data_IF_690684174238
#
_entry.id   IF_690684174238
#
_cell.length_a   1.000
_cell.length_b   1.000
_cell.length_c   1.000
_cell.angle_alpha   90.00
_cell.angle_beta   90.00
_cell.angle_gamma   90.00
#
_symmetry.space_group_name_H-M   'P 1'
#
loop_
_entity.id
_entity.type
_entity.pdbx_description
1 polymer ?
#
# COMPACT_ATOMS: atom_id res chain seq x y z
N UNK A 1 17.73 10.66 -0.37
CA UNK A 1 17.11 10.76 0.48
C UNK A 1 15.36 10.00 0.56
N UNK A 2 14.89 8.72 0.22
CA UNK A 2 14.10 8.23 -0.18
C UNK A 2 12.79 8.52 0.78
N UNK A 3 12.02 9.26 0.18
CA UNK A 3 10.56 9.28 0.92
C UNK A 3 9.84 8.51 1.47
N UNK A 4 9.06 8.45 2.72
CA UNK A 4 8.45 6.89 3.16
C UNK A 4 7.22 7.16 3.21
N UNK A 5 6.76 5.95 2.08
CA UNK A 5 5.71 5.23 1.40
C UNK A 5 4.38 5.39 2.56
N UNK A 6 4.35 6.35 3.66
CA UNK A 6 3.41 5.68 4.49
C UNK A 6 1.82 5.69 4.05
N UNK A 7 1.62 4.07 4.27
CA UNK A 7 -0.14 4.00 4.21
C UNK A 7 -0.47 3.75 5.73
N UNK A 8 -1.45 4.71 5.96
CA UNK A 8 -2.03 4.98 7.14
C UNK A 8 -3.06 3.54 7.21
N UNK A 9 -2.87 2.15 7.98
CA UNK A 9 -4.21 0.96 7.79
C UNK A 9 -4.29 0.87 9.61
N UNK A 10 -5.27 1.59 9.70
CA UNK A 10 -5.80 1.66 11.24
C UNK A 10 -5.94 0.05 11.47
N UNK A 11 -5.85 -0.67 12.61
CA UNK A 11 -5.15 -2.25 12.62
C UNK A 11 -6.85 -3.04 12.92
N UNK A 12 -6.16 -3.96 12.11
CA UNK A 12 -7.47 -5.77 12.83
C UNK A 12 -6.27 -6.44 12.43
N UNK A 13 -5.73 -7.20 13.76
CA UNK A 13 -4.73 -8.55 13.64
C UNK A 13 -5.96 -10.09 13.57
N UNK A 14 -5.61 -10.15 12.04
CA UNK A 14 -5.81 -11.82 12.20
C UNK A 14 -4.85 -12.69 11.40
N UNK A 15 -3.75 -13.18 12.04
CA UNK A 15 -3.00 -14.56 11.20
C UNK A 15 -2.88 -14.86 10.02
N UNK A 16 -2.86 -13.67 9.54
CA UNK A 16 -1.90 -13.14 7.83
C UNK A 16 -1.12 -13.35 7.51
N UNK A 17 -0.07 -13.40 6.93
CA UNK A 17 1.59 -13.29 6.26
C UNK A 17 1.58 -11.88 5.79
N UNK A 18 0.16 -11.07 5.28
CA UNK A 18 0.19 -9.94 4.54
C UNK A 18 -0.89 -8.59 5.28
N UNK A 19 -0.56 -8.53 6.74
CA UNK A 19 -1.45 -7.42 7.52
C UNK A 19 0.17 -6.43 7.31
N UNK A 20 -0.51 -5.00 7.08
CA UNK A 20 0.82 -3.75 7.32
C UNK A 20 0.84 -3.61 8.29
N UNK A 21 1.48 -3.07 8.47
CA UNK A 21 2.02 -2.31 9.79
C UNK A 21 2.77 -0.55 9.68
N UNK A 22 1.66 0.10 10.65
CA UNK A 22 2.51 1.39 10.45
C UNK A 22 3.98 1.60 10.50
N UNK A 23 4.87 2.16 9.98
CA UNK A 23 5.65 2.59 9.72
C UNK A 23 6.50 1.33 8.73
N UNK A 24 6.18 0.29 8.50
CA UNK A 24 6.46 -0.37 7.84
C UNK A 24 6.94 0.27 6.26
N UNK A 25 8.46 -0.36 6.05
CA UNK A 25 9.25 0.46 4.58
C UNK A 25 9.56 -0.74 4.40
N UNK A 26 9.64 -0.08 2.43
CA UNK A 26 10.28 -1.01 1.62
C UNK A 26 11.44 -0.49 0.82
N UNK A 27 12.35 -1.15 0.76
CA UNK A 27 13.35 -1.37 -0.35
C UNK A 27 13.13 -0.53 -1.83
N UNK A 28 12.37 -1.04 -2.32
CA UNK A 28 12.11 -0.81 -3.57
C UNK A 28 10.62 -0.84 -3.45
N UNK A 29 10.10 -0.12 -4.90
CA UNK A 29 8.85 0.48 -5.49
C UNK A 29 7.66 -1.23 -5.49
N UNK A 30 8.91 -2.08 -6.05
CA UNK A 30 8.05 -3.35 -6.20
C UNK A 30 8.24 -4.13 -5.39
N UNK A 31 8.68 -3.85 -4.38
CA UNK A 31 8.11 -4.91 -2.63
C UNK A 31 7.40 -4.31 -2.45
N UNK A 32 6.95 -3.08 -2.67
CA UNK A 32 5.40 -2.44 -2.25
C UNK A 32 4.86 -2.65 -2.83
N UNK A 33 4.48 -2.93 -4.50
CA UNK A 33 3.63 -3.39 -4.75
C UNK A 33 3.21 -4.34 -4.59
N UNK A 34 3.87 -5.41 -4.37
CA UNK A 34 4.17 -6.82 -4.60
C UNK A 34 3.12 -7.21 -3.12
N UNK A 35 3.58 -6.68 -2.33
CA UNK A 35 3.12 -6.60 -0.58
C UNK A 35 1.52 -6.30 -0.74
N UNK A 36 1.59 -5.14 -1.09
CA UNK A 36 -0.13 -4.60 -1.44
C UNK A 36 -1.13 -5.34 -2.24
N UNK A 37 -0.27 -5.97 -3.22
CA UNK A 37 -1.19 -6.81 -3.96
C UNK A 37 -1.63 -8.03 -3.75
N UNK A 38 -1.05 -8.24 -2.61
CA UNK A 38 -1.47 -9.91 -1.76
C UNK A 38 -2.21 -9.74 -0.98
N UNK A 39 -2.12 -8.08 0.19
CA UNK A 39 -2.96 -7.79 1.21
C UNK A 39 -4.43 -7.59 0.72
N UNK A 40 -4.27 -6.66 -0.44
CA UNK A 40 -5.92 -7.09 -1.13
C UNK A 40 -6.47 -7.86 -1.29
N UNK A 41 -6.02 -9.13 -1.48
CA UNK A 41 -6.34 -10.37 -1.86
C UNK A 41 -6.65 -10.95 -0.45
N UNK A 42 -6.25 -11.02 0.40
CA UNK A 42 -6.55 -11.87 1.94
C UNK A 42 -7.47 -10.86 2.66
N UNK A 43 -8.01 -9.20 2.35
CA UNK A 43 -8.74 -8.50 2.91
C UNK A 43 -9.93 -7.96 2.51
N UNK A 44 -10.26 -8.95 1.16
CA UNK A 44 -11.11 -8.83 0.36
C UNK A 44 -11.92 -6.96 -0.09
N UNK A 45 -10.53 -6.65 -0.72
CA UNK A 45 -10.76 -5.36 -1.08
C UNK A 45 -10.22 -4.97 -2.79
N UNK A 46 -10.77 -3.73 -2.95
CA UNK A 46 -9.74 -3.34 -3.72
C UNK A 46 -9.45 -2.11 -3.65
N UNK A 47 -7.90 -1.83 -4.22
CA UNK A 47 -6.99 -0.61 -4.20
C UNK A 47 -7.12 -0.10 -5.70
N UNK A 48 -7.18 1.07 -5.41
CA UNK A 48 -7.09 2.41 -6.65
C UNK A 48 -5.91 3.21 -6.71
N UNK A 49 -4.84 3.53 -7.93
CA UNK A 49 -4.37 4.94 -7.64
C UNK A 49 -4.81 5.73 -8.32
N UNK A 50 -4.86 6.92 -7.48
CA UNK A 50 -5.84 7.97 -7.04
C UNK A 50 -4.97 9.09 -7.94
N UNK A 51 -3.56 9.14 -7.50
CA UNK A 51 -2.33 9.86 -7.63
C UNK A 51 -1.00 9.59 -7.66
N UNK A 52 -0.24 9.54 -8.64
CA UNK A 52 1.50 9.70 -8.48
C UNK A 52 1.96 10.59 -8.48
N UNK A 53 2.59 11.29 -7.95
CA UNK A 53 3.52 12.63 -7.80
C UNK A 53 4.79 12.04 -8.22
N UNK A 54 5.58 12.68 -9.67
CA UNK A 54 7.02 12.41 -9.88
C UNK A 54 7.43 13.71 -10.06
N UNK A 55 8.97 13.65 -10.09
CA UNK A 55 10.03 14.72 -10.16
C UNK A 55 11.15 14.17 -11.19
N UNK A 56 10.67 14.66 -12.47
CA UNK A 56 11.38 13.84 -13.88
C UNK A 56 10.89 12.02 -14.08
N UNK A 57 11.56 11.56 -13.99
CA UNK A 57 11.72 9.65 -13.96
C UNK A 57 11.40 9.20 -12.38
N UNK A 58 11.33 9.66 -11.15
CA UNK A 58 11.41 9.51 -10.05
C UNK A 58 10.00 9.60 -9.91
N UNK A 59 9.46 8.25 -9.28
CA UNK A 59 8.05 8.61 -8.58
C UNK A 59 8.42 9.18 -6.84
N UNK A 60 8.24 10.16 -6.66
CA UNK A 60 8.59 10.53 -5.22
C UNK A 60 7.44 10.07 -4.39
N UNK A 61 5.88 10.15 -4.46
CA UNK A 61 5.11 9.43 -3.89
C UNK A 61 3.90 9.10 -4.49
N UNK A 62 2.37 8.12 -4.14
CA UNK A 62 1.40 7.46 -4.70
C UNK A 62 0.21 7.84 -3.31
N UNK A 63 -0.84 8.16 -3.91
CA UNK A 63 -1.51 7.94 -3.16
C UNK A 63 -2.50 6.87 -3.46
N UNK A 64 -2.74 5.77 -3.17
CA UNK A 64 -3.78 4.71 -2.95
C UNK A 64 -5.11 4.53 -2.28
N UNK A 65 -6.04 4.69 -2.74
CA UNK A 65 -7.40 4.77 -1.56
C UNK A 65 -7.93 3.15 -1.68
N UNK A 66 -8.47 2.55 -0.63
CA UNK A 66 -9.43 1.33 -1.08
C UNK A 66 -10.49 1.06 -0.77
N UNK A 67 -11.65 0.93 -1.63
CA UNK A 67 -12.66 0.34 -1.10
C UNK A 67 -13.02 -1.09 -1.09
N UNK A 68 -13.83 -1.48 -0.04
CA UNK A 68 -14.36 -2.69 0.08
C UNK A 68 -16.46 -2.53 -0.66
N UNK A 69 -16.51 -2.85 -1.57
CA UNK A 69 -17.75 -3.12 -2.11
C UNK A 69 -18.31 -4.09 -1.19
N UNK A 70 -19.53 -3.91 -0.22
CA UNK A 70 -19.73 -4.65 0.35
C UNK A 70 -21.19 -5.44 -0.34
N UNK A 71 -21.51 -6.62 -0.16
CA UNK A 71 -22.59 -7.61 -0.43
C UNK A 71 -23.34 -6.82 0.21
#
# INVERSE_FOLDING_TARGET
>A
MGEKMTLEVLQEETGGKFVPKVGMTFTTLEDAEKFYRNYTKVADFSTRVRSTNRKENEIKNQLITCSREGK
#
